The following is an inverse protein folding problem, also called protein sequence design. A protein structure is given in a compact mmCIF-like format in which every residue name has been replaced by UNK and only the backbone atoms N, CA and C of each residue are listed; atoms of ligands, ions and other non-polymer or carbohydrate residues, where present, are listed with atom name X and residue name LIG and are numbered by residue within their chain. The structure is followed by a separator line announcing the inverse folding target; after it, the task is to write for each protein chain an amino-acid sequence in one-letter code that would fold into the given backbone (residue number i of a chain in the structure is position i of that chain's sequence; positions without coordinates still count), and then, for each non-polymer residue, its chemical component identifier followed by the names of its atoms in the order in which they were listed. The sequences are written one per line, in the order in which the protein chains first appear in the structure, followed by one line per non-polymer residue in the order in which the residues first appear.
data_IF_795758076009
#
_entry.id   IF_795758076009
#
_cell.length_a   1.000
_cell.length_b   1.000
_cell.length_c   1.000
_cell.angle_alpha   90.00
_cell.angle_beta   90.00
_cell.angle_gamma   90.00
#
_symmetry.space_group_name_H-M   'P 1'
#
loop_
_entity.id
_entity.type
_entity.pdbx_description
1 polymer ?
#
# COMPACT_ATOMS: atom_id res chain seq x y z
N UNK A 1 -12.39 0.14 -30.42
CA UNK A 1 -11.48 -0.75 -29.27
C UNK A 1 -10.63 -0.14 -28.87
N UNK A 2 -10.65 0.07 -28.05
CA UNK A 2 -8.75 0.59 -27.74
C UNK A 2 -8.04 -0.32 -27.66
N UNK A 3 -7.12 -0.38 -28.46
CA UNK A 3 -5.71 -1.00 -28.32
C UNK A 3 -5.41 -1.19 -26.78
N UNK A 4 -4.78 -2.66 -26.37
CA UNK A 4 -3.92 -2.85 -25.16
C UNK A 4 -3.00 -1.88 -24.73
N UNK A 5 -2.02 -1.06 -26.03
CA UNK A 5 -1.83 0.00 -25.75
C UNK A 5 -1.88 1.76 -24.92
N UNK A 6 -3.04 1.74 -25.50
CA UNK A 6 -3.75 2.69 -25.07
C UNK A 6 -4.74 2.64 -23.36
N UNK A 7 -4.81 1.66 -22.90
CA UNK A 7 -5.35 1.68 -21.52
C UNK A 7 -4.24 1.21 -20.45
N UNK A 8 -4.57 2.21 -19.51
CA UNK A 8 -3.60 2.42 -18.30
C UNK A 8 -3.37 1.34 -17.57
N UNK A 9 -2.04 1.20 -16.84
CA UNK A 9 -1.78 0.07 -15.79
C UNK A 9 -1.69 0.18 -14.55
N UNK A 10 -2.41 -0.56 -13.67
CA UNK A 10 -1.74 -0.52 -11.95
C UNK A 10 -1.53 -1.56 -11.55
N UNK A 11 -0.11 -1.28 -10.47
CA UNK A 11 -0.04 -2.13 -9.65
C UNK A 11 -0.22 -1.76 -8.25
N UNK A 12 -1.04 -2.85 -7.67
CA UNK A 12 -1.35 -2.53 -6.36
C UNK A 12 -0.57 -3.77 -5.38
N UNK A 13 0.32 -3.22 -4.40
CA UNK A 13 0.80 -4.44 -3.31
C UNK A 13 -0.37 -4.10 -2.46
N UNK A 14 0.35 -5.54 -1.76
CA UNK A 14 -0.84 -6.44 -0.90
C UNK A 14 -1.86 -6.56 -1.27
N UNK A 15 -2.45 -6.98 -2.70
CA UNK A 15 -3.37 -7.02 -3.53
C UNK A 15 -4.40 -8.02 -3.55
N UNK A 16 -3.55 -9.37 -2.61
CA UNK A 16 -4.78 -10.62 -2.34
C UNK A 16 -5.61 -10.67 -1.62
N UNK A 17 -5.84 -9.71 -0.50
CA UNK A 17 -6.90 -9.41 0.04
C UNK A 17 -7.00 -7.84 0.23
N UNK A 18 -8.60 -7.74 1.56
CA UNK A 18 -8.75 -6.46 2.17
C UNK A 18 -8.42 -5.40 0.96
N UNK A 19 -8.04 -4.38 1.65
CA UNK A 19 -7.93 -2.76 0.74
C UNK A 19 -7.37 -3.03 -0.34
N UNK A 20 -6.39 -3.99 -0.74
CA UNK A 20 -5.88 -3.65 -1.86
C UNK A 20 -6.54 -4.66 -3.02
N UNK A 21 -7.33 -5.75 -2.59
CA UNK A 21 -8.01 -6.34 -3.47
C UNK A 21 -9.43 -5.74 -3.71
N UNK A 22 -9.86 -5.21 -3.06
CA UNK A 22 -10.76 -4.02 -3.40
C UNK A 22 -10.79 -2.91 -3.88
N UNK A 23 -9.58 -2.11 -3.97
CA UNK A 23 -8.87 -1.02 -4.78
C UNK A 23 -8.77 -2.25 -6.18
N UNK A 24 -8.54 -3.05 -6.38
CA UNK A 24 -8.08 -3.37 -7.73
C UNK A 24 -9.27 -3.81 -8.43
N UNK A 25 -10.40 -4.10 -7.68
CA UNK A 25 -12.07 -4.27 -8.46
C UNK A 25 -12.44 -3.00 -8.64
N UNK A 26 -12.16 -1.73 -7.58
CA UNK A 26 -12.62 -0.76 -8.22
C UNK A 26 -11.75 -0.04 -9.57
N UNK A 27 -10.72 0.16 -9.22
CA UNK A 27 -10.11 0.20 -10.91
C UNK A 27 -10.10 -0.42 -12.08
N UNK A 28 -10.70 -1.99 -11.81
CA UNK A 28 -10.94 -2.78 -12.98
C UNK A 28 -12.41 -1.99 -13.58
N UNK A 29 -13.42 -1.92 -12.77
CA UNK A 29 -14.61 -0.93 -13.24
C UNK A 29 -14.01 0.52 -14.67
N UNK A 30 -12.88 0.80 -14.04
CA UNK A 30 -12.12 1.96 -14.95
C UNK A 30 -11.79 1.38 -15.85
N UNK A 31 -11.68 0.14 -16.38
CA UNK A 31 -10.95 -0.33 -17.85
C UNK A 31 -9.73 -0.25 -17.35
N UNK A 32 -9.03 -0.30 -16.50
CA UNK A 32 -8.06 -0.43 -15.94
C UNK A 32 -7.10 -1.96 -15.95
N UNK A 33 -5.63 -2.31 -16.57
CA UNK A 33 -5.32 -3.46 -16.82
C UNK A 33 -4.80 -3.68 -15.01
N UNK A 34 -4.84 -4.33 -14.47
CA UNK A 34 -4.56 -5.20 -12.85
C UNK A 34 -3.35 -6.02 -12.48
N UNK A 35 -2.24 -5.23 -12.05
CA UNK A 35 -1.20 -6.00 -11.64
C UNK A 35 -1.81 -6.40 -10.00
N UNK A 36 -1.91 -7.29 -9.50
CA UNK A 36 -1.79 -7.78 -8.44
C UNK A 36 -0.78 -8.08 -7.58
N UNK A 37 0.19 -7.59 -6.99
CA UNK A 37 1.20 -7.58 -6.41
C UNK A 37 0.79 -8.57 -4.80
N UNK A 38 1.17 -9.50 -4.29
CA UNK A 38 1.02 -10.33 -3.23
C UNK A 38 2.61 -11.81 -3.06
N UNK A 39 3.33 -11.47 -2.04
CA UNK A 39 4.18 -12.36 -1.58
C UNK A 39 4.05 -14.13 -1.74
N UNK A 40 2.80 -14.37 -1.60
CA UNK A 40 2.44 -15.97 -2.40
C UNK A 40 1.66 -15.91 -3.13
N UNK A 41 2.37 -16.08 -4.44
CA UNK A 41 1.92 -16.11 -5.55
C UNK A 41 0.65 -17.16 -5.66
N UNK A 42 0.03 -18.69 -4.74
CA UNK A 42 -0.82 -18.56 -4.72
C UNK A 42 -2.18 -18.49 -4.41
N UNK A 43 -1.98 -16.88 -3.61
CA UNK A 43 -2.86 -16.85 -3.11
C UNK A 43 -3.52 -14.98 -4.11
N UNK A 44 -1.89 -14.72 -4.75
CA UNK A 44 -1.58 -13.71 -5.60
C UNK A 44 -3.12 -14.44 -6.98
N UNK A 45 -2.83 -15.41 -7.17
CA UNK A 45 -4.06 -15.82 -8.47
C UNK A 45 -5.12 -16.27 -7.83
N UNK A 46 -5.54 -16.54 -6.80
CA UNK A 46 -6.85 -16.33 -6.10
C UNK A 46 -7.48 -15.37 -6.46
N UNK A 47 -6.52 -14.60 -5.86
CA UNK A 47 -7.41 -12.52 -5.93
C UNK A 47 -7.58 -12.30 -7.34
N UNK A 48 -6.51 -12.95 -8.30
CA UNK A 48 -6.58 -11.99 -9.75
C UNK A 48 -7.77 -12.89 -10.25
N UNK A 49 -8.20 -14.33 -10.37
CA UNK A 49 -8.82 -14.74 -10.56
C UNK A 49 -10.06 -14.23 -10.01
N UNK A 50 -10.50 -14.18 -9.02
CA UNK A 50 -11.80 -13.29 -8.54
C UNK A 50 -11.94 -12.44 -9.04
N UNK A 51 -11.12 -11.12 -9.65
CA UNK A 51 -11.01 -10.28 -10.21
C UNK A 51 -11.91 -10.38 -11.61
N UNK A 52 -11.21 -11.27 -12.52
CA UNK A 52 -11.83 -11.79 -13.66
C UNK A 52 -12.53 -12.32 -13.61
N UNK A 53 -13.39 -12.78 -12.62
CA UNK A 53 -14.55 -13.64 -12.50
C UNK A 53 -15.67 -12.49 -12.81
N UNK A 54 -15.43 -11.17 -12.36
CA UNK A 54 -15.95 -10.00 -12.14
C UNK A 54 -15.81 -9.06 -13.74
N UNK A 55 -15.56 -10.02 -14.81
CA UNK A 55 -14.57 -9.03 -16.04
C UNK A 55 -13.98 -8.17 -16.42
N UNK A 56 -13.23 -8.16 -15.01
CA UNK A 56 -11.76 -7.15 -15.14
C UNK A 56 -10.09 -8.21 -15.68
N UNK A 57 -9.57 -7.17 -16.65
CA UNK A 57 -7.97 -8.04 -16.47
C UNK A 57 -7.41 -7.74 -15.52
N UNK A 58 -6.73 -9.26 -15.27
CA UNK A 58 -6.26 -8.90 -13.85
C UNK A 58 -4.79 -9.89 -13.78
N UNK A 59 -3.72 -9.78 -13.56
CA UNK A 59 -2.98 -10.78 -13.67
C UNK A 59 -1.94 -10.92 -11.98
N UNK A 60 -1.68 -11.85 -11.52
CA UNK A 60 -1.10 -11.54 -10.06
C UNK A 60 0.51 -12.14 -10.15
N UNK A 61 1.52 -10.95 -9.49
CA UNK A 61 2.88 -10.72 -10.01
C UNK A 61 3.27 -11.11 -8.09
N UNK A 62 4.17 -11.89 -7.99
CA UNK A 62 4.95 -11.81 -6.95
C UNK A 62 5.98 -11.13 -6.80
N UNK A 63 5.22 -10.16 -5.67
CA UNK A 63 5.26 -9.23 -5.10
C UNK A 63 6.37 -9.08 -3.55
N UNK A 64 7.00 -9.14 -3.07
CA UNK A 64 7.47 -8.79 -1.26
C UNK A 64 8.00 -7.57 -1.46
N UNK A 65 7.53 -6.54 -0.97
CA UNK A 65 8.00 -5.03 -0.74
C UNK A 65 9.75 -5.09 0.08
N UNK A 66 9.82 -5.83 0.86
CA UNK A 66 10.89 -6.11 1.58
C UNK A 66 12.16 -6.66 0.42
N UNK A 67 11.86 -7.52 -0.67
CA UNK A 67 12.68 -8.37 -1.25
C UNK A 67 13.47 -7.54 -2.71
N UNK A 68 13.88 -6.76 -2.40
CA UNK A 68 14.07 -6.19 -3.79
C UNK A 68 14.66 -7.07 -5.11
N UNK A 69 14.38 -8.23 -4.95
CA UNK A 69 14.57 -9.30 -6.30
C UNK A 69 13.28 -9.87 -6.84
N UNK A 70 12.20 -9.16 -6.02
CA UNK A 70 11.12 -9.01 -6.21
C UNK A 70 10.58 -7.56 -7.25
N UNK A 71 11.39 -6.83 -6.93
CA UNK A 71 10.97 -5.66 -7.31
C UNK A 71 11.58 -5.60 -8.78
N UNK A 72 13.19 -6.28 -9.15
CA UNK A 72 13.69 -6.70 -10.29
C UNK A 72 12.76 -7.16 -11.06
N UNK A 73 12.12 -8.06 -10.73
CA UNK A 73 11.54 -9.04 -11.44
C UNK A 73 10.19 -8.46 -11.90
N UNK A 74 9.57 -7.24 -11.12
CA UNK A 74 8.60 -7.03 -11.45
C UNK A 74 8.76 -5.41 -12.50
N UNK A 75 10.00 -5.04 -12.23
CA UNK A 75 10.39 -4.03 -12.76
C UNK A 75 10.63 -4.53 -14.70
N UNK A 76 11.16 -5.50 -14.50
CA UNK A 76 11.00 -6.13 -15.85
C UNK A 76 9.78 -6.58 -16.54
N UNK A 77 8.91 -7.42 -15.81
CA UNK A 77 7.88 -7.65 -16.33
C UNK A 77 6.98 -6.60 -16.57
N UNK A 78 6.69 -5.67 -16.07
CA UNK A 78 5.98 -4.45 -16.41
C UNK A 78 6.97 -3.86 -18.23
N UNK A 79 8.45 -3.65 -17.89
CA UNK A 79 8.99 -2.98 -18.90
C UNK A 79 9.11 -3.93 -19.86
N UNK A 80 9.33 -5.58 -19.71
CA UNK A 80 8.97 -5.72 -21.41
C UNK A 80 7.75 -6.19 -21.97
N UNK A 81 6.53 -6.04 -21.60
CA UNK A 81 5.30 -6.21 -21.85
C UNK A 81 4.36 -5.13 -21.74
N UNK A 82 4.84 -3.89 -21.36
CA UNK A 82 3.96 -2.61 -21.32
C UNK A 82 4.76 -1.22 -21.69
N UNK A 83 5.90 -1.65 -21.23
CA UNK A 83 7.02 -0.26 -20.91
C UNK A 83 6.69 0.70 -20.33
N UNK A 84 5.86 0.79 -19.88
CA UNK A 84 5.22 1.87 -18.00
C UNK A 84 4.54 1.47 -17.49
N UNK A 85 4.47 2.02 -16.44
CA UNK A 85 3.37 1.48 -15.09
C UNK A 85 2.38 3.60 -14.98
N UNK A 86 1.50 3.41 -15.04
CA UNK A 86 0.43 4.17 -15.05
C UNK A 86 -0.30 4.84 -13.54
N UNK A 87 0.05 3.87 -12.59
CA UNK A 87 -0.46 4.05 -11.30
C UNK A 87 0.13 2.75 -10.25
N UNK A 88 0.73 3.24 -9.25
CA UNK A 88 1.29 2.95 -8.45
C UNK A 88 0.90 2.53 -7.22
N UNK A 89 0.12 1.85 -6.70
CA UNK A 89 -1.03 1.70 -4.94
C UNK A 89 0.05 1.15 -4.38
N UNK A 90 1.06 1.57 -3.61
CA UNK A 90 1.12 0.98 -2.00
C UNK A 90 0.36 0.87 -1.11
N UNK A 91 -0.02 -0.18 -1.42
CA UNK A 91 -1.09 -0.82 -0.31
C UNK A 91 -0.27 -1.53 0.82
N UNK A 92 0.80 -2.99 0.82
CA UNK A 92 1.10 -3.66 1.42
C UNK A 92 1.52 -2.86 2.69
N UNK A 93 1.34 -3.40 3.62
CA UNK A 93 1.53 -3.01 5.34
C UNK A 93 1.16 -3.90 6.36
N UNK A 94 2.02 -3.80 7.46
CA UNK A 94 1.65 -4.89 8.96
C UNK A 94 1.79 -3.65 9.86
N UNK A 95 0.77 -4.14 10.89
CA UNK A 95 1.00 -3.52 12.05
C UNK A 95 1.16 -4.74 12.95
N UNK A 96 2.60 -5.05 13.51
CA UNK A 96 2.98 -6.17 14.71
C UNK A 96 2.57 -5.93 15.93
N UNK A 97 1.92 -4.63 16.16
CA UNK A 97 2.41 -3.67 17.48
C UNK A 97 0.32 -4.38 17.84
N UNK A 98 -0.15 -5.12 17.42
CA UNK A 98 -1.55 -5.48 17.50
C UNK A 98 -2.07 -5.30 18.75
N UNK A 99 -3.29 -4.32 19.56
CA UNK A 99 -3.72 -4.47 20.49
C UNK A 99 -4.49 -5.65 20.49
N UNK A 100 -4.38 -6.59 19.99
CA UNK A 100 -5.22 -7.49 20.53
C UNK A 100 -4.76 -7.98 21.72
N UNK A 101 -5.89 -8.13 22.90
CA UNK A 101 -6.18 -8.91 23.69
C UNK A 101 -5.23 -10.35 24.66
N UNK A 102 -4.30 -10.58 23.76
CA UNK A 102 -3.39 -11.48 24.30
C UNK A 102 -1.77 -11.22 24.96
N UNK A 103 -2.18 -9.93 25.55
CA UNK A 103 -0.93 -9.35 26.00
C UNK A 103 -1.41 -8.99 27.51
N UNK A 104 -1.02 -10.38 28.46
CA UNK A 104 -1.63 -9.51 29.82
C UNK A 104 -0.88 -8.31 30.39
N UNK A 105 0.24 -7.85 29.51
CA UNK A 105 1.03 -6.64 29.69
C UNK A 105 0.42 -5.55 28.88
N UNK A 106 -0.08 -4.39 29.89
CA UNK A 106 -0.65 -3.15 29.67
C UNK A 106 -0.04 -2.26 28.93
N UNK A 107 1.57 -2.22 29.20
CA UNK A 107 2.68 -1.57 28.52
C UNK A 107 3.25 -2.22 27.14
N UNK A 108 2.63 -3.29 26.85
CA UNK A 108 3.19 -4.09 25.76
C UNK A 108 3.09 -3.03 24.19
N UNK A 109 4.11 -2.61 24.20
CA UNK A 109 3.85 -1.78 22.53
C UNK A 109 3.78 -0.08 23.07
N UNK A 110 3.78 -0.05 23.96
CA UNK A 110 4.59 1.34 24.36
C UNK A 110 5.77 2.46 23.83
N UNK A 111 6.19 3.03 24.02
CA UNK A 111 7.30 3.31 22.93
C UNK A 111 8.82 3.28 23.55
N UNK A 112 8.44 3.24 24.94
CA UNK A 112 9.25 2.90 25.63
C UNK A 112 10.05 1.11 25.98
N UNK A 113 8.74 0.68 25.99
CA UNK A 113 8.87 -0.75 25.91
C UNK A 113 8.89 -2.19 24.58
N UNK A 114 8.87 -1.15 23.82
CA UNK A 114 8.45 -1.60 22.56
C UNK A 114 9.56 -2.31 21.71
N UNK A 115 10.00 -4.06 21.03
CA UNK A 115 11.19 -4.46 20.74
C UNK A 115 11.61 -3.52 19.47
N UNK A 116 13.08 -3.25 19.44
CA UNK A 116 13.65 -2.96 18.43
C UNK A 116 13.43 -3.72 16.98
N UNK A 117 13.05 -4.68 17.17
CA UNK A 117 13.05 -5.92 16.47
C UNK A 117 11.60 -5.96 15.45
N UNK A 118 10.55 -5.54 16.48
CA UNK A 118 8.89 -4.85 16.28
C UNK A 118 8.93 -3.91 15.15
N UNK A 119 9.66 -2.66 15.70
CA UNK A 119 10.02 -1.30 15.10
C UNK A 119 10.84 -1.15 13.57
N UNK A 120 11.86 -1.86 13.68
CA UNK A 120 12.38 -2.42 12.50
C UNK A 120 11.69 -3.45 11.40
N UNK A 121 11.05 -4.57 11.79
CA UNK A 121 9.87 -5.17 11.18
C UNK A 121 8.96 -4.57 10.39
N UNK A 122 8.45 -3.63 11.17
CA UNK A 122 7.25 -2.88 10.92
C UNK A 122 7.59 -1.40 9.62
N UNK A 123 8.60 -0.59 9.87
CA UNK A 123 9.56 -0.15 8.99
C UNK A 123 10.04 -0.99 7.70
N UNK A 124 10.76 -1.70 7.97
CA UNK A 124 11.32 -2.44 6.66
C UNK A 124 9.76 -3.08 5.44
N UNK A 125 8.73 -3.34 5.82
CA UNK A 125 7.68 -3.09 5.03
C UNK A 125 6.56 -2.01 5.03
N UNK A 126 6.73 -1.36 5.84
CA UNK A 126 5.97 0.19 5.84
C UNK A 126 6.29 1.19 4.98
N UNK A 127 7.60 1.29 5.19
CA UNK A 127 8.53 2.75 4.57
C UNK A 127 9.55 2.20 4.09
N UNK A 128 10.38 1.12 4.60
CA UNK A 128 11.63 1.54 3.24
C UNK A 128 11.63 0.48 2.28
N UNK A 129 10.72 -0.67 2.54
CA UNK A 129 10.08 -1.41 1.17
C UNK A 129 9.58 -0.97 -0.18
N UNK A 130 8.54 0.34 0.58
CA UNK A 130 7.60 0.88 0.12
C UNK A 130 8.41 2.11 -0.85
N UNK A 131 9.41 2.75 -0.52
CA UNK A 131 10.28 3.34 -0.70
C UNK A 131 11.65 2.72 -2.37
N UNK A 132 11.84 1.68 -1.51
CA UNK A 132 13.01 1.22 -2.69
C UNK A 132 12.00 0.28 -3.35
N UNK A 133 10.68 0.08 -3.42
CA UNK A 133 9.43 -0.61 -4.98
C UNK A 133 9.49 0.78 -5.34
N UNK A 134 9.13 1.79 -4.98
CA UNK A 134 8.59 3.16 -5.82
C UNK A 134 9.96 3.78 -6.39
N UNK A 135 11.06 4.04 -5.83
CA UNK A 135 12.29 4.09 -6.75
C UNK A 135 12.59 3.19 -7.48
N UNK A 136 12.18 2.18 -7.72
CA UNK A 136 12.79 0.99 -8.61
C UNK A 136 11.57 1.35 -10.10
N UNK A 137 10.38 1.21 -9.23
CA UNK A 137 9.11 1.61 -10.55
C UNK A 137 9.39 3.32 -11.25
N UNK A 138 9.83 3.79 -10.34
CA UNK A 138 9.62 5.22 -10.68
C UNK A 138 10.19 5.51 -12.38
N UNK A 139 11.27 5.16 -13.14
CA UNK A 139 11.32 5.00 -14.58
C UNK A 139 10.05 4.77 -15.20
N UNK A 140 9.86 3.52 -14.59
CA UNK A 140 8.17 3.42 -15.97
C UNK A 140 7.01 4.23 -15.61
N UNK A 141 6.73 4.67 -14.56
CA UNK A 141 6.02 5.44 -13.79
C UNK A 141 6.49 6.88 -14.78
N UNK A 142 7.60 7.69 -15.17
CA UNK A 142 7.64 8.44 -15.74
C UNK A 142 7.56 8.33 -17.18
N UNK A 143 7.65 7.38 -17.66
CA UNK A 143 7.31 7.22 -19.23
C UNK A 143 5.42 7.02 -19.35
N UNK A 144 4.19 7.02 -17.91
CA UNK A 144 3.38 7.36 -18.59
C UNK A 144 2.89 8.78 -18.22
N UNK A 145 1.78 9.00 -19.42
CA UNK A 145 1.21 10.40 -19.90
C UNK A 145 1.22 11.16 -18.48
N UNK A 146 0.34 10.70 -17.54
CA UNK A 146 -0.20 10.64 -16.54
C UNK A 146 0.18 10.12 -15.34
N UNK A 147 1.80 9.72 -14.58
CA UNK A 147 1.48 9.08 -13.56
C UNK A 147 0.85 9.13 -12.79
N UNK A 148 0.60 8.24 -11.50
CA UNK A 148 0.04 8.46 -10.10
C UNK A 148 0.62 7.46 -9.35
N UNK A 149 0.89 8.07 -7.81
CA UNK A 149 1.44 7.03 -6.62
C UNK A 149 0.77 7.36 -5.79
N UNK A 150 0.08 6.48 -5.36
CA UNK A 150 -1.19 6.82 -3.58
C UNK A 150 -0.13 5.67 -3.01
N UNK A 151 -0.06 5.87 -1.24
CA UNK A 151 0.59 5.55 -0.47
C UNK A 151 -0.67 5.41 0.26
N UNK A 152 -1.01 4.21 0.46
CA UNK A 152 -2.26 4.06 1.53
C UNK A 152 -1.44 3.98 3.11
N UNK A 153 -2.26 5.06 3.47
CA UNK A 153 -1.43 5.60 4.87
C UNK A 153 -2.90 5.65 5.99
N UNK A 154 -2.28 6.33 7.11
CA UNK A 154 -3.27 6.45 7.75
C UNK A 154 -3.16 7.87 8.78
N UNK A 155 -4.03 7.61 9.11
CA UNK A 155 -4.86 9.63 9.86
C UNK A 155 -3.72 9.55 11.54
N UNK A 156 -3.31 7.75 11.67
CA UNK A 156 -2.23 7.96 12.81
C UNK A 156 -0.83 8.08 12.46
N UNK A 157 -0.72 8.38 11.21
CA UNK A 157 0.41 9.07 10.88
C UNK A 157 0.40 10.58 11.10
N UNK A 158 -0.33 11.57 11.43
CA UNK A 158 -0.78 12.74 11.86
C UNK A 158 0.23 12.92 13.16
N UNK A 159 1.28 13.29 13.02
CA UNK A 159 1.83 14.07 14.92
C UNK A 159 1.28 15.22 15.23
N UNK A 160 -0.03 16.04 14.35
CA UNK A 160 -0.50 17.03 14.89
C UNK A 160 -1.93 16.71 15.88
N UNK A 161 -2.50 15.65 15.05
CA UNK A 161 -3.41 14.97 15.52
C UNK A 161 -3.18 14.06 16.85
N UNK A 162 -2.17 13.60 17.04
CA UNK A 162 -1.55 13.12 18.17
C UNK A 162 -1.33 13.40 19.20
N UNK A 163 -0.50 15.01 19.16
CA UNK A 163 -0.54 15.44 20.22
C UNK A 163 -2.15 16.51 20.37
N UNK A 164 -2.93 16.51 19.63
CA UNK A 164 -3.97 17.36 20.41
C UNK A 164 -4.88 16.40 21.36
N UNK A 165 -5.05 16.53 22.61
CA UNK A 165 -6.42 16.13 23.42
C UNK A 165 -7.47 15.50 23.05
N UNK A 166 -7.92 16.70 22.13
CA UNK A 166 -9.15 16.61 21.99
C UNK A 166 -9.72 15.75 20.32
N UNK A 167 -8.05 15.30 19.65
CA UNK A 167 -8.36 14.11 18.47
C UNK A 167 -8.75 12.88 18.94
N UNK A 168 -10.04 12.12 18.12
CA UNK A 168 -10.10 10.77 18.37
C UNK A 168 -9.14 10.12 17.58
N UNK A 169 -7.70 10.46 17.93
CA UNK A 169 -6.42 9.09 17.85
C UNK A 169 -5.56 9.37 19.08
N UNK A 170 -5.92 10.41 19.59
CA UNK A 170 -4.82 10.94 20.86
C UNK A 170 -4.43 9.44 21.60
N UNK A 171 -5.31 8.93 22.18
CA UNK A 171 -5.01 7.87 23.13
C UNK A 171 -4.49 6.49 22.16
N UNK A 172 -4.20 6.70 20.68
CA UNK A 172 -4.21 5.32 20.07
C UNK A 172 -2.97 5.28 20.24
N UNK A 173 -2.40 4.43 20.68
CA UNK A 173 -0.84 4.03 20.85
C UNK A 173 -0.41 2.91 20.22
N UNK A 174 -0.12 2.79 19.05
CA UNK A 174 0.65 1.76 17.91
C UNK A 174 1.88 2.30 17.39
N UNK A 175 2.46 2.24 18.25
CA UNK A 175 4.11 3.34 18.05
C UNK A 175 4.57 3.04 16.97
N UNK A 176 4.67 2.17 16.09
CA UNK A 176 5.79 1.60 15.32
C UNK A 176 4.99 1.69 14.10
N UNK A 177 3.78 1.29 14.25
CA UNK A 177 2.99 1.50 13.25
C UNK A 177 2.25 3.02 12.82
N UNK A 178 2.41 3.63 14.12
CA UNK A 178 2.13 4.75 13.86
C UNK A 178 3.23 6.00 13.13
N UNK A 179 4.67 6.02 13.35
CA UNK A 179 5.69 6.25 13.29
C UNK A 179 6.00 6.27 11.64
N UNK A 180 5.66 4.98 11.57
CA UNK A 180 5.83 4.20 9.98
C UNK A 180 4.86 4.84 8.73
N UNK A 181 3.69 5.21 9.49
CA UNK A 181 2.58 5.92 8.90
C UNK A 181 3.35 7.59 8.35
N UNK A 182 3.87 8.13 9.92
CA UNK A 182 4.02 9.64 9.32
C UNK A 182 5.29 9.35 8.66
N UNK A 183 6.32 8.53 8.49
CA UNK A 183 7.33 8.53 7.61
C UNK A 183 7.28 8.14 6.34
N UNK A 184 5.90 7.48 6.07
CA UNK A 184 5.25 7.41 4.94
C UNK A 184 4.68 8.26 4.17
N UNK A 185 4.01 9.28 5.01
CA UNK A 185 3.64 10.86 4.90
C UNK A 185 4.68 11.91 4.29
N UNK A 186 5.76 11.46 5.28
CA UNK A 186 7.01 12.57 4.81
C UNK A 186 7.71 12.34 3.53
N UNK A 187 7.76 10.83 3.02
CA UNK A 187 7.92 10.82 1.81
C UNK A 187 7.37 11.01 0.69
N UNK A 188 5.54 10.82 0.89
CA UNK A 188 5.10 11.25 -0.37
C UNK A 188 5.17 12.71 -0.09
N UNK A 189 5.30 13.48 0.53
CA UNK A 189 5.23 15.06 0.57
C UNK A 189 6.20 15.25 -0.04
N UNK A 190 7.66 14.76 0.00
CA UNK A 190 8.92 14.79 -0.47
C UNK A 190 9.09 14.81 -1.82
N UNK A 191 8.23 13.43 -2.17
CA UNK A 191 8.10 13.13 -3.56
C UNK A 191 7.33 13.33 -4.53
N UNK A 192 6.23 13.79 -3.55
CA UNK A 192 5.37 15.02 -4.92
C UNK A 192 6.17 15.90 -5.09
N UNK A 193 7.02 16.68 -4.23
CA UNK A 193 8.00 18.07 -4.32
C UNK A 193 8.98 18.01 -5.16
N UNK A 194 9.09 16.73 -5.11
CA UNK A 194 10.15 16.65 -6.68
C UNK A 194 9.75 16.37 -7.85
N UNK A 195 8.73 15.78 -7.89
CA UNK A 195 7.71 15.26 -8.81
C UNK A 195 6.87 16.73 -9.51
N UNK A 196 7.39 17.80 -8.98
CA UNK A 196 5.96 18.84 -8.92
C UNK A 196 5.71 19.49 -10.57
N UNK A 197 6.70 19.65 -11.32
CA UNK A 197 6.97 20.14 -12.72
C UNK A 197 6.64 18.85 -13.92
N UNK A 198 6.02 17.56 -13.32
CA UNK A 198 5.60 16.77 -14.08
C UNK A 198 4.08 16.07 -13.83
N UNK A 199 3.98 15.70 -14.85
CA UNK A 199 2.54 14.94 -14.95
C UNK A 199 2.10 14.14 -14.15
N UNK A 200 2.90 13.61 -13.01
CA UNK A 200 2.92 12.34 -11.69
C UNK A 200 2.55 13.19 -10.92
N UNK A 201 1.56 12.84 -9.89
CA UNK A 201 0.96 13.33 -8.96
C UNK A 201 0.77 11.94 -7.74
N UNK A 202 1.59 12.25 -6.54
CA UNK A 202 2.06 11.58 -5.53
C UNK A 202 1.20 11.99 -4.05
N UNK A 203 0.37 10.72 -3.58
CA UNK A 203 -0.81 11.08 -2.54
C UNK A 203 -0.79 10.15 -1.45
N UNK A 204 -0.65 10.46 -0.12
CA UNK A 204 -1.57 9.46 0.64
C UNK A 204 -2.65 9.33 0.92
N UNK A 205 -3.25 8.48 1.16
CA UNK A 205 -4.42 8.31 1.13
C UNK A 205 -4.56 7.13 2.24
N UNK A 206 -5.97 7.79 3.65
CA UNK A 206 -6.65 7.08 4.42
C UNK A 206 -7.77 6.43 4.32
N UNK A 207 -7.43 5.12 4.59
CA UNK A 207 -8.85 4.22 4.06
C UNK A 207 -10.17 4.25 5.01
N UNK A 208 -9.99 5.08 6.26
CA UNK A 208 -10.77 4.98 7.00
C UNK A 208 -10.44 3.59 7.91
N UNK A 209 -11.35 3.24 9.44
CA UNK A 209 -10.98 1.94 10.20
C UNK A 209 -11.63 0.67 9.63
N UNK A 210 -11.24 -0.12 8.72
CA UNK A 210 -11.52 -1.09 7.24
C UNK A 210 -11.65 -2.37 7.77
N UNK A 211 -13.09 -2.72 7.77
CA UNK A 211 -12.54 -4.44 8.05
C UNK A 211 -12.25 -5.38 7.32
N UNK A 212 -10.67 -5.57 8.06
CA UNK A 212 -10.11 -6.72 7.62
C UNK A 212 -9.38 -7.32 8.52
N UNK A 213 -8.70 -8.18 7.86
CA UNK A 213 -7.56 -8.71 9.02
C UNK A 213 -6.81 -7.95 9.64
N UNK A 214 -6.34 -7.24 8.91
CA UNK A 214 -5.41 -6.10 9.59
C UNK A 214 -6.25 -5.03 10.86
N UNK A 215 -7.75 -4.35 10.16
CA UNK A 215 -8.74 -3.43 11.05
C UNK A 215 -9.32 -4.82 12.41
N UNK A 216 -9.96 -6.13 12.20
CA UNK A 216 -10.17 -6.34 13.16
C UNK A 216 -12.24 -6.31 12.61
N UNK A 217 -12.74 -7.15 13.53
CA UNK A 217 -14.27 -7.15 13.78
C UNK A 217 -14.97 -6.33 14.12
N UNK A 218 -14.12 -5.43 14.40
CA UNK A 218 -14.67 -4.15 15.44
C UNK A 218 -14.52 -2.77 14.62
N UNK A 219 -14.19 -2.81 13.40
CA UNK A 219 -13.83 -2.02 12.46
C UNK A 219 -15.08 -1.34 12.45
N UNK A 220 -15.29 0.05 11.90
CA UNK A 220 -15.73 0.89 11.59
C UNK A 220 -16.98 0.81 10.28
N UNK A 221 -16.40 0.74 9.35
CA UNK A 221 -16.23 0.77 7.56
C UNK A 221 -15.72 -1.22 7.07
N UNK A 222 -17.14 -1.39 6.84
CA UNK A 222 -16.87 -2.85 5.96
C UNK A 222 -16.11 -2.12 4.79
N UNK A 223 -14.84 -3.14 4.15
CA UNK A 223 -14.47 -3.18 2.79
C UNK A 223 -15.12 -2.98 1.87
N UNK A 224 -15.76 -1.48 1.92
CA UNK A 224 -17.16 -1.72 0.12
C UNK A 224 -17.00 -2.18 -0.84
N UNK A 225 -18.60 -2.95 -1.25
CA UNK A 225 -18.34 -3.48 -2.28
C UNK A 225 -18.39 -2.03 -3.66
#
# INVERSE_FOLDING_TARGET
MKTTTDRRLALITGANRGIGLQTAKNLGQDGIILLLGARSVAMGEVAAETVRKEGFQAEAVHLDVTDPATHEKVYDFINRRWGRLDILVNNAGVCLESPTASSSDPTAGQPSTLSLDTLRETFETNFFGTVALTQRLLPLIRRAPAGRIVNVSSITGSLTLHSDPLSPIHDYNVFAYNTSKAALNSFTIHLAYELRNTPIKVNSAHPGWVKTEMGGENADLAAQK
#
